data_IF_153809272422
#
_entry.id   IF_153809272422
#
_cell.length_a   1.000
_cell.length_b   1.000
_cell.length_c   1.000
_cell.angle_alpha   90.00
_cell.angle_beta   90.00
_cell.angle_gamma   90.00
#
_symmetry.space_group_name_H-M   'P 1'
#
loop_
_entity.id
_entity.type
_entity.pdbx_description
1 polymer ?
#
# COMPACT_ATOMS: atom_id res chain seq x y z
N UNK A 1 -5.47 11.16 -8.36
CA UNK A 1 -4.30 10.63 -9.40
C UNK A 1 -4.19 9.50 -9.41
N UNK A 2 -3.97 8.48 -8.13
CA UNK A 2 -3.68 7.52 -8.17
C UNK A 2 -4.89 6.41 -8.12
N UNK A 3 -6.10 6.99 -7.76
CA UNK A 3 -6.88 5.86 -8.08
C UNK A 3 -8.05 5.92 -9.13
N UNK A 4 -7.81 6.95 -10.00
CA UNK A 4 -7.98 6.98 -11.60
C UNK A 4 -7.05 5.91 -12.25
N UNK A 5 -5.36 6.26 -11.97
CA UNK A 5 -4.89 5.14 -12.72
C UNK A 5 -5.03 3.45 -12.23
N UNK A 6 -5.21 3.28 -10.99
CA UNK A 6 -5.60 2.23 -10.91
C UNK A 6 -7.15 1.40 -11.24
N UNK A 7 -8.28 2.40 -11.34
CA UNK A 7 -9.01 2.16 -11.94
C UNK A 7 -9.13 2.32 -13.37
N UNK A 8 -8.00 2.84 -14.31
CA UNK A 8 -7.88 2.37 -15.22
C UNK A 8 -7.07 0.87 -15.73
N UNK A 9 -6.58 0.84 -14.93
CA UNK A 9 -5.59 -0.73 -14.85
C UNK A 9 -6.21 -1.58 -14.73
N UNK A 10 -7.30 -1.87 -13.93
CA UNK A 10 -8.67 -2.33 -13.37
C UNK A 10 -9.07 -2.61 -14.73
N UNK A 11 -9.57 -1.55 -15.73
CA UNK A 11 -10.67 -1.81 -16.64
C UNK A 11 -9.41 -2.82 -17.92
N UNK A 12 -8.68 -2.21 -17.82
CA UNK A 12 -7.50 -3.06 -18.60
C UNK A 12 -7.59 -4.34 -18.26
N UNK A 13 -7.33 -4.65 -17.30
CA UNK A 13 -7.46 -5.85 -16.61
C UNK A 13 -8.97 -6.60 -17.52
N UNK A 14 -9.89 -6.37 -16.87
CA UNK A 14 -11.34 -6.58 -16.98
C UNK A 14 -11.38 -6.70 -18.41
N UNK A 15 -10.94 -6.46 -19.69
CA UNK A 15 -10.86 -6.55 -20.98
C UNK A 15 -9.81 -7.66 -21.29
N UNK A 16 -8.67 -7.38 -21.00
CA UNK A 16 -7.86 -8.31 -21.18
C UNK A 16 -8.01 -9.65 -20.54
N UNK A 17 -8.53 -9.72 -19.68
CA UNK A 17 -8.50 -11.03 -19.01
C UNK A 17 -9.73 -11.26 -18.11
N UNK A 18 -10.30 -11.08 -18.46
CA UNK A 18 -12.11 -11.62 -18.00
C UNK A 18 -12.52 -12.56 -17.23
N UNK A 19 -11.89 -13.65 -17.95
CA UNK A 19 -12.13 -15.22 -17.34
C UNK A 19 -11.17 -14.83 -15.86
N UNK A 20 -10.02 -14.30 -15.48
CA UNK A 20 -9.52 -14.67 -14.37
C UNK A 20 -9.94 -13.35 -13.39
N UNK A 21 -10.61 -12.52 -13.79
CA UNK A 21 -11.00 -11.17 -12.96
C UNK A 21 -12.13 -11.63 -12.18
N UNK A 22 -13.25 -12.31 -13.41
CA UNK A 22 -14.34 -13.03 -12.60
C UNK A 22 -14.30 -13.88 -11.85
N UNK A 23 -13.13 -15.12 -11.97
CA UNK A 23 -12.58 -16.20 -11.10
C UNK A 23 -12.19 -15.48 -10.11
N UNK A 24 -11.41 -14.37 -9.41
CA UNK A 24 -10.88 -13.31 -8.61
C UNK A 24 -12.06 -12.90 -7.86
N UNK A 25 -13.26 -12.40 -8.44
CA UNK A 25 -13.84 -11.24 -7.94
C UNK A 25 -15.07 -12.79 -7.15
N UNK A 26 -15.31 -13.90 -8.27
CA UNK A 26 -16.17 -14.80 -7.66
C UNK A 26 -15.74 -15.55 -6.14
N UNK A 27 -14.22 -15.59 -6.29
CA UNK A 27 -13.22 -16.14 -4.79
C UNK A 27 -13.29 -14.70 -3.91
N UNK A 28 -13.67 -13.67 -4.35
CA UNK A 28 -13.64 -13.15 -2.80
C UNK A 28 -14.86 -12.15 -2.84
N UNK A 29 -16.41 -12.47 -3.14
CA UNK A 29 -17.59 -11.50 -3.35
C UNK A 29 -17.36 -11.07 -2.29
N UNK A 30 -17.81 -11.48 -0.83
CA UNK A 30 -17.71 -9.83 0.20
C UNK A 30 -16.78 -9.33 0.72
N UNK A 31 -15.68 -9.55 -0.24
CA UNK A 31 -14.97 -8.55 0.01
C UNK A 31 -14.62 -8.11 -1.20
N UNK A 32 -14.95 -7.73 -2.42
CA UNK A 32 -14.97 -6.71 -3.42
C UNK A 32 -16.39 -6.44 -3.92
N UNK A 33 -17.47 -6.61 -3.23
CA UNK A 33 -18.86 -5.93 -3.34
C UNK A 33 -19.11 -5.25 -2.22
N UNK A 34 -18.66 -5.32 -0.79
CA UNK A 34 -19.11 -4.97 -0.09
C UNK A 34 -18.20 -4.32 1.28
N UNK A 35 -16.76 -5.17 1.25
CA UNK A 35 -16.06 -4.63 2.16
C UNK A 35 -14.84 -3.40 1.57
N UNK A 36 -14.71 -3.45 0.23
CA UNK A 36 -13.55 -2.65 -0.49
C UNK A 36 -14.49 -1.06 -0.79
N UNK A 37 -15.53 -1.57 -1.60
CA UNK A 37 -16.51 -0.37 -1.62
C UNK A 37 -16.71 0.44 -0.30
N UNK A 38 -16.58 -0.35 0.58
CA UNK A 38 -17.31 0.63 1.67
C UNK A 38 -16.51 1.25 2.68
N UNK A 39 -14.91 0.49 3.09
CA UNK A 39 -13.66 0.98 3.34
C UNK A 39 -13.40 2.64 2.14
N UNK A 40 -13.70 2.36 0.99
CA UNK A 40 -13.09 3.43 0.01
C UNK A 40 -14.16 4.25 0.19
N UNK A 41 -15.28 4.33 0.41
CA UNK A 41 -16.02 5.33 0.66
C UNK A 41 -15.82 5.88 2.09
N UNK A 42 -15.89 5.56 3.01
CA UNK A 42 -15.18 6.05 4.40
C UNK A 42 -13.63 6.47 4.55
N UNK A 43 -12.85 5.96 3.84
CA UNK A 43 -11.91 6.46 3.81
C UNK A 43 -12.27 8.03 3.10
N UNK A 44 -12.66 7.94 1.90
CA UNK A 44 -12.71 8.98 0.92
C UNK A 44 -13.37 10.47 1.83
N UNK A 45 -14.57 9.85 2.42
CA UNK A 45 -15.29 10.57 3.49
C UNK A 45 -14.77 11.53 4.13
N UNK A 46 -13.77 10.95 4.88
CA UNK A 46 -12.53 11.18 6.07
C UNK A 46 -11.83 12.06 5.18
N UNK A 47 -11.50 11.64 4.10
CA UNK A 47 -10.47 12.73 3.70
C UNK A 47 -11.13 14.01 3.53
N UNK A 48 -11.97 13.90 3.06
CA UNK A 48 -12.82 15.13 2.91
C UNK A 48 -12.92 16.09 3.87
N UNK A 49 -13.16 15.55 4.94
CA UNK A 49 -13.22 16.02 5.97
C UNK A 49 -12.57 16.38 6.54
N UNK A 50 -10.57 15.54 6.93
CA UNK A 50 -9.21 16.06 7.35
C UNK A 50 -9.31 17.32 6.47
N UNK A 51 -9.19 17.58 5.04
CA UNK A 51 -9.15 18.46 4.12
C UNK A 51 -9.69 19.51 4.59
N UNK A 52 -10.69 19.90 4.73
CA UNK A 52 -11.89 20.85 4.90
C UNK A 52 -12.07 21.50 6.14
N UNK A 53 -11.33 20.58 7.30
CA UNK A 53 -11.58 21.22 8.67
C UNK A 53 -10.17 21.97 8.92
N UNK A 54 -9.35 21.78 8.00
CA UNK A 54 -7.96 22.10 8.51
C UNK A 54 -8.47 23.83 9.10
N UNK A 55 -9.12 24.73 8.02
CA UNK A 55 -8.74 26.41 8.55
C UNK A 55 -9.55 26.52 9.84
N UNK A 56 -10.69 25.65 9.69
CA UNK A 56 -11.58 26.13 11.04
C UNK A 56 -11.61 25.31 12.28
N UNK A 57 -10.55 24.36 12.49
CA UNK A 57 -9.82 23.84 13.40
C UNK A 57 -8.72 24.40 14.05
N UNK A 58 -7.67 24.95 12.67
CA UNK A 58 -6.32 25.86 12.91
C UNK A 58 -7.26 27.16 14.30
N UNK A 59 -7.88 27.64 13.38
CA UNK A 59 -8.57 29.25 13.59
C UNK A 59 -9.28 28.96 15.39
N UNK A 60 -9.96 27.43 15.44
CA UNK A 60 -10.43 27.27 16.35
C UNK A 60 -9.42 26.89 17.71
N UNK A 61 -8.18 26.92 17.30
CA UNK A 61 -6.94 26.23 18.66
C UNK A 61 -7.21 24.46 18.85
N UNK A 62 -8.13 23.79 17.82
CA UNK A 62 -8.21 22.57 18.34
C UNK A 62 -7.48 21.77 16.87
N UNK A 63 -6.23 21.75 16.82
CA UNK A 63 -5.59 21.01 16.08
C UNK A 63 -5.49 19.74 16.51
N UNK A 64 -5.82 19.32 17.72
CA UNK A 64 -6.19 17.75 18.35
C UNK A 64 -7.08 17.07 17.48
N UNK A 65 -8.24 17.54 16.87
CA UNK A 65 -9.13 16.93 16.59
C UNK A 65 -8.85 16.98 15.19
N UNK A 66 -8.27 17.73 14.68
CA UNK A 66 -7.62 17.56 13.36
C UNK A 66 -6.38 16.27 13.02
N UNK A 67 -5.84 16.09 13.94
CA UNK A 67 -4.75 15.23 14.28
C UNK A 67 -5.07 13.79 14.02
N UNK A 68 -6.34 13.57 15.05
CA UNK A 68 -6.96 12.52 14.97
C UNK A 68 -7.86 12.13 14.57
N UNK A 69 -8.48 12.97 13.34
CA UNK A 69 -9.34 13.11 12.22
C UNK A 69 -7.75 11.94 11.00
N UNK A 70 -6.53 13.10 10.61
CA UNK A 70 -5.28 12.28 10.28
C UNK A 70 -4.93 10.47 10.68
N UNK A 71 -5.21 10.27 11.87
CA UNK A 71 -5.11 9.24 12.46
C UNK A 71 -6.23 8.30 12.19
N UNK A 72 -7.69 8.39 11.87
CA UNK A 72 -8.54 7.89 11.82
C UNK A 72 -8.61 7.59 9.84
N UNK A 73 -8.22 8.46 9.54
CA UNK A 73 -7.63 8.01 7.87
C UNK A 73 -6.67 7.32 7.18
N UNK A 74 -5.48 7.60 8.00
CA UNK A 74 -4.70 6.40 7.83
C UNK A 74 -4.84 4.93 8.40
N UNK A 75 -5.50 4.59 9.27
CA UNK A 75 -6.40 3.76 9.84
C UNK A 75 -7.23 2.81 8.70
N UNK A 76 -7.96 3.82 7.88
CA UNK A 76 -8.99 3.10 6.93
C UNK A 76 -7.89 2.99 5.97
N UNK A 77 -7.49 4.06 5.29
CA UNK A 77 -6.20 3.83 4.47
C UNK A 77 -5.19 2.15 4.39
N UNK A 78 -5.01 1.74 5.59
CA UNK A 78 -4.21 0.87 5.61
C UNK A 78 -5.23 -0.07 5.84
N UNK A 79 -6.35 0.15 6.54
CA UNK A 79 -7.45 -1.08 6.04
C UNK A 79 -7.73 -1.35 4.63
N UNK A 80 -7.77 -0.77 4.12
CA UNK A 80 -8.15 -1.20 2.30
C UNK A 80 -6.62 -1.68 1.91
N UNK A 81 -5.63 -1.62 2.41
CA UNK A 81 -4.26 -2.10 1.83
C UNK A 81 -4.00 -3.61 2.25
N UNK A 82 -4.23 -3.79 3.42
CA UNK A 82 -4.52 -4.71 4.06
C UNK A 82 -5.46 -5.76 3.45
N UNK A 83 -6.45 -5.10 2.99
CA UNK A 83 -7.85 -6.26 2.04
C UNK A 83 -7.64 -6.39 1.29
N UNK A 84 -7.06 -5.44 0.10
CA UNK A 84 -6.39 -5.88 -1.07
C UNK A 84 -5.57 -6.97 -0.90
N UNK A 85 -4.45 -7.05 -0.38
CA UNK A 85 -3.36 -8.08 0.00
C UNK A 85 -3.62 -9.15 -0.23
N UNK A 86 -4.94 -9.92 0.69
CA UNK A 86 -5.42 -10.95 0.72
C UNK A 86 -5.73 -11.22 -0.79
N UNK A 87 -6.66 -10.69 -1.58
CA UNK A 87 -6.71 -11.33 -2.85
C UNK A 87 -5.20 -11.29 -3.79
N UNK A 88 -4.21 -9.92 -3.75
CA UNK A 88 -2.69 -10.10 -3.99
C UNK A 88 -1.77 -11.61 -4.01
N UNK A 89 -2.21 -11.96 -2.65
CA UNK A 89 -1.29 -13.12 -2.29
C UNK A 89 -2.13 -14.04 -2.70
N UNK A 90 -3.06 -14.54 -2.54
CA UNK A 90 -4.08 -15.70 -2.86
C UNK A 90 -3.38 -16.11 -4.70
N UNK A 91 -3.38 -14.99 -5.34
CA UNK A 91 -2.94 -15.34 -6.74
C UNK A 91 -1.32 -15.72 -6.82
N UNK A 92 -1.06 -15.43 -6.11
CA UNK A 92 0.51 -16.18 -5.45
C UNK A 92 0.64 -17.18 -4.89
N UNK A 93 0.13 -17.24 -3.86
CA UNK A 93 0.01 -18.47 -2.82
C UNK A 93 -0.95 -19.28 -2.96
N UNK A 94 -2.03 -19.63 -3.36
CA UNK A 94 -3.29 -20.26 -3.08
C UNK A 94 -2.88 -21.11 -2.29
N UNK A 95 -4.31 -21.55 -1.26
CA UNK A 95 -4.35 -22.38 -0.01
C UNK A 95 -4.28 -23.75 -0.69
N UNK A 96 -3.64 -25.22 -0.58
CA UNK A 96 -3.89 -26.35 -1.02
C UNK A 96 -4.76 -27.25 0.12
N UNK A 97 -5.53 -27.87 -0.83
CA UNK A 97 -5.23 -28.32 -1.87
C UNK A 97 -5.87 -27.38 -3.33
N UNK A 98 -5.69 -27.44 -4.21
CA UNK A 98 -5.80 -26.25 -5.35
C UNK A 98 -7.40 -26.26 -5.73
N UNK A 99 -7.57 -27.80 -5.96
CA UNK A 99 -9.19 -28.45 -6.15
C UNK A 99 -10.64 -28.07 -4.80
N UNK A 100 -10.01 -27.90 -3.74
CA UNK A 100 -10.95 -27.35 -2.77
C UNK A 100 -11.27 -25.69 -2.76
N UNK A 101 -10.55 -25.11 -3.66
CA UNK A 101 -10.29 -23.49 -3.70
C UNK A 101 -11.74 -22.86 -3.33
N UNK A 102 -12.39 -23.48 -4.25
CA UNK A 102 -14.24 -22.90 -3.89
C UNK A 102 -15.41 -22.92 -2.71
N UNK A 103 -14.45 -24.12 -2.33
CA UNK A 103 -15.21 -24.75 -1.18
C UNK A 103 -14.75 -24.06 0.39
N UNK A 104 -13.53 -23.39 0.41
CA UNK A 104 -13.50 -22.61 1.65
C UNK A 104 -13.56 -21.39 1.51
N UNK A 105 -13.50 -21.10 2.18
CA UNK A 105 -14.55 -19.57 3.25
C UNK A 105 -13.65 -18.17 2.60
N UNK A 106 -13.77 -17.00 2.65
CA UNK A 106 -12.68 -16.21 2.14
C UNK A 106 -11.70 -15.81 2.83
N UNK A 107 -12.02 -15.77 4.24
CA UNK A 107 -10.92 -15.49 5.09
C UNK A 107 -10.27 -16.60 5.39
N UNK A 108 -10.27 -17.89 4.50
CA UNK A 108 -9.03 -18.66 4.59
C UNK A 108 -8.28 -18.41 3.47
N UNK A 109 -8.86 -17.96 2.25
CA UNK A 109 -8.67 -17.58 0.97
C UNK A 109 -7.37 -16.75 1.29
N UNK A 110 -7.65 -15.21 2.14
CA UNK A 110 -6.77 -14.28 2.78
C UNK A 110 -5.72 -14.54 3.48
N UNK A 111 -6.28 -15.47 4.46
CA UNK A 111 -5.00 -15.86 5.48
C UNK A 111 -4.39 -17.04 5.03
N UNK A 112 -3.21 -16.57 3.48
CA UNK A 112 -2.44 -17.45 2.67
C UNK A 112 -0.40 -17.38 3.30
N UNK A 113 -0.26 -17.95 3.30
CA UNK A 113 1.46 -17.82 4.10
C UNK A 113 1.87 -16.66 3.04
N UNK A 114 1.68 -15.74 2.48
CA UNK A 114 2.11 -14.61 1.86
C UNK A 114 1.34 -13.28 2.70
N UNK A 115 0.13 -13.58 2.78
CA UNK A 115 -0.38 -12.42 2.78
C UNK A 115 0.41 -11.01 3.80
N UNK A 116 0.48 -12.16 5.45
CA UNK A 116 1.20 -11.66 6.61
C UNK A 116 2.48 -10.91 6.23
N UNK A 117 3.70 -11.22 5.39
CA UNK A 117 5.07 -10.90 5.18
C UNK A 117 4.64 -9.96 3.93
N UNK A 118 3.39 -9.80 3.31
CA UNK A 118 3.18 -8.86 2.20
C UNK A 118 2.84 -7.30 3.06
N UNK A 119 1.82 -8.00 3.99
CA UNK A 119 1.28 -6.50 4.49
C UNK A 119 2.73 -5.75 4.90
N UNK A 120 3.45 -6.59 5.97
CA UNK A 120 4.87 -5.62 6.71
C UNK A 120 5.63 -5.03 5.71
N UNK A 121 5.93 -5.46 4.42
CA UNK A 121 6.47 -5.09 3.27
C UNK A 121 6.04 -4.15 2.61
N UNK A 122 4.85 -4.15 2.80
CA UNK A 122 3.83 -3.14 2.10
C UNK A 122 3.53 -1.78 3.23
N UNK A 123 3.54 -2.05 4.52
CA UNK A 123 3.46 -1.08 5.47
C UNK A 123 4.97 0.00 5.94
N UNK A 124 5.80 -0.93 6.05
CA UNK A 124 7.35 -0.47 5.61
C UNK A 124 7.60 0.26 4.43
N UNK A 125 7.05 -0.45 3.27
CA UNK A 125 7.17 0.75 2.17
C UNK A 125 6.06 2.34 2.11
N UNK A 126 5.03 1.43 2.52
CA UNK A 126 4.34 3.50 2.82
C UNK A 126 4.91 4.27 3.73
N UNK A 127 5.51 3.64 5.00
CA UNK A 127 6.10 4.69 5.60
C UNK A 127 7.57 5.25 5.30
N UNK A 128 8.07 4.60 4.12
CA UNK A 128 9.49 5.17 3.39
C UNK A 128 9.36 6.33 2.21
N UNK A 129 7.78 5.91 1.65
CA UNK A 129 7.28 6.75 0.32
C UNK A 129 6.94 7.40 1.48
N UNK A 130 6.19 8.02 2.39
CA UNK A 130 5.33 8.89 3.43
C UNK A 130 6.59 9.98 3.50
N UNK A 131 7.63 9.48 4.00
CA UNK A 131 8.43 10.62 4.43
C UNK A 131 9.22 11.15 3.68
N UNK A 132 9.73 10.12 2.09
CA UNK A 132 10.59 10.96 0.76
C UNK A 132 9.24 11.89 0.28
N UNK A 133 7.89 11.49 0.13
CA UNK A 133 7.41 12.50 -0.11
C UNK A 133 7.27 13.86 1.17
N UNK A 134 7.44 13.54 2.24
CA UNK A 134 7.32 14.78 2.94
C UNK A 134 8.79 15.57 2.31
N UNK A 135 9.96 15.03 2.78
CA UNK A 135 11.03 15.20 1.87
C UNK A 135 11.13 16.14 0.72
N UNK A 136 10.41 15.68 -0.98
CA UNK A 136 10.69 16.34 -1.61
C UNK A 136 9.44 17.64 -1.79
N UNK A 137 8.44 17.45 -0.73
CA UNK A 137 6.72 18.72 -0.62
C UNK A 137 8.45 19.95 0.18
N UNK A 138 8.73 19.23 1.35
CA UNK A 138 10.02 20.24 1.37
C UNK A 138 10.92 21.15 0.82
N UNK A 139 11.52 20.60 -0.11
CA UNK A 139 12.46 20.64 -0.84
C UNK A 139 12.15 21.54 -2.21
N UNK A 140 10.73 20.97 -2.53
CA UNK A 140 9.80 21.77 -3.99
C UNK A 140 9.73 23.97 -3.46
N UNK A 141 9.03 23.66 -1.71
CA UNK A 141 8.86 24.93 -1.24
C UNK A 141 9.91 25.62 -0.69
N UNK A 142 11.16 24.97 -0.90
CA UNK A 142 12.45 25.50 -0.40
C UNK A 142 12.90 26.26 -1.22
N UNK A 143 13.00 25.60 -2.50
CA UNK A 143 13.15 26.29 -3.84
C UNK A 143 12.50 27.65 -4.39
N UNK A 144 11.20 27.36 -3.93
CA UNK A 144 10.28 28.10 -4.31
C UNK A 144 9.92 29.44 -3.21
N UNK A 145 10.43 29.24 -2.19
CA UNK A 145 10.47 30.49 -0.75
C UNK A 145 11.00 31.62 -1.09
N UNK A 146 10.62 33.14 -0.93
CA UNK A 146 11.70 34.02 -1.45
C UNK A 146 12.06 34.34 0.39
N UNK A 147 11.10 34.58 1.15
CA UNK A 147 11.37 34.61 2.52
C UNK A 147 12.68 33.42 2.89
N UNK A 148 13.76 34.33 3.90
CA UNK A 148 14.70 33.39 4.43
C UNK A 148 14.24 32.39 5.68
N UNK A 149 13.02 33.00 6.49
CA UNK A 149 12.29 32.45 7.34
C UNK A 149 11.49 31.26 6.81
N UNK A 150 10.92 31.12 5.74
CA UNK A 150 10.30 30.20 5.11
C UNK A 150 11.22 28.56 4.28
N UNK A 151 12.26 29.65 3.81
CA UNK A 151 13.22 28.33 3.85
C UNK A 151 13.92 27.85 4.73
N UNK A 152 13.96 28.26 6.16
CA UNK A 152 14.64 27.31 7.33
C UNK A 152 13.69 26.56 7.34
N UNK A 153 12.07 26.65 7.80
CA UNK A 153 11.27 25.92 8.07
C UNK A 153 10.99 24.79 6.79
N UNK A 154 11.15 24.85 5.49
CA UNK A 154 11.10 24.05 4.93
C UNK A 154 12.43 23.05 4.56
N UNK A 155 13.43 23.61 4.74
CA UNK A 155 14.76 22.70 4.82
C UNK A 155 14.78 21.78 6.15
N UNK A 156 14.33 22.12 7.32
CA UNK A 156 13.86 21.31 8.27
C UNK A 156 12.25 20.28 8.13
N UNK A 157 11.66 21.06 7.42
CA UNK A 157 10.69 19.57 7.06
C UNK A 157 10.89 18.74 6.08
N UNK A 158 12.30 19.33 4.96
CA UNK A 158 13.11 18.46 4.34
C UNK A 158 14.05 17.44 4.63
N UNK A 159 14.64 17.96 5.59
CA UNK A 159 15.49 17.01 6.28
C UNK A 159 14.80 16.01 6.84
N UNK A 160 13.56 15.67 8.29
CA UNK A 160 13.02 15.27 8.95
C UNK A 160 12.44 14.22 8.13
N UNK A 161 11.65 14.74 6.83
CA UNK A 161 11.45 13.64 5.75
C UNK A 161 12.25 12.57 5.06
N UNK A 162 13.21 13.24 4.44
CA UNK A 162 14.54 12.23 4.22
C UNK A 162 14.82 11.37 5.48
N UNK A 163 15.21 11.75 6.66
CA UNK A 163 15.63 11.19 7.73
C UNK A 163 14.42 10.39 8.00
N UNK A 164 13.26 10.27 8.49
CA UNK A 164 11.91 8.88 8.23
C UNK A 164 12.17 8.27 7.41
N UNK A 165 12.23 8.81 5.66
CA UNK A 165 12.14 7.85 4.68
C UNK A 165 13.01 6.83 4.70
N UNK A 166 14.94 7.16 4.97
CA UNK A 166 15.66 6.16 5.07
C UNK A 166 15.77 5.47 6.23
N UNK A 167 15.33 5.92 7.27
CA UNK A 167 15.42 4.70 8.76
C UNK A 167 14.52 4.05 8.45
N UNK A 168 13.11 4.25 7.96
CA UNK A 168 11.76 3.11 7.04
C UNK A 168 12.14 2.24 6.11
N UNK A 169 13.09 2.85 5.22
CA UNK A 169 13.95 2.05 4.10
C UNK A 169 14.73 0.85 4.55
N UNK A 170 15.47 1.17 5.87
CA UNK A 170 16.77 -0.01 5.97
C UNK A 170 15.82 -1.17 6.26
N UNK A 171 15.17 -1.47 7.14
CA UNK A 171 13.85 -2.80 7.41
C UNK A 171 13.58 -3.03 5.77
N UNK A 172 13.22 -2.48 4.78
CA UNK A 172 12.39 -2.79 3.83
C UNK A 172 13.03 -4.25 3.07
N UNK A 173 14.44 -3.96 2.49
CA UNK A 173 14.63 -5.81 1.86
C UNK A 173 14.59 -6.31 2.24
N UNK A 174 14.82 -6.46 3.97
CA UNK A 174 14.50 -7.46 4.97
C UNK A 174 13.14 -8.32 4.60
N UNK A 175 12.25 -7.22 4.42
CA UNK A 175 10.72 -7.55 4.57
C UNK A 175 10.32 -7.94 3.30
N UNK A 176 11.09 -7.61 2.50
CA UNK A 176 11.14 -7.75 0.70
C UNK A 176 11.54 -9.54 0.87
N UNK A 177 12.76 -9.71 1.48
CA UNK A 177 13.02 -11.06 1.21
C UNK A 177 11.91 -12.25 1.56
N UNK A 178 12.07 -11.99 3.05
CA UNK A 178 10.84 -13.01 3.89
C UNK A 178 9.26 -13.16 2.34
N UNK A 179 8.90 -11.67 2.34
CA UNK A 179 7.70 -11.79 1.42
C UNK A 179 8.16 -13.22 0.10
N UNK A 180 9.40 -12.61 -0.27
CA UNK A 180 9.48 -13.52 -1.43
C UNK A 180 10.01 -15.34 -1.26
N UNK A 181 10.81 -15.14 -0.31
CA UNK A 181 11.06 -16.30 0.36
C UNK A 181 9.53 -17.51 0.67
N UNK A 182 8.33 -16.25 1.15
CA UNK A 182 7.11 -17.46 1.43
C UNK A 182 6.88 -17.89 -0.17
N UNK A 183 6.70 -17.11 -1.11
CA UNK A 183 6.06 -17.48 -2.58
C UNK A 183 7.02 -18.74 -2.91
N UNK A 184 9.05 -18.35 -2.46
CA UNK A 184 9.19 -19.44 -3.52
C UNK A 184 9.41 -20.64 -2.52
N UNK A 185 9.08 -21.05 -1.17
CA UNK A 185 8.64 -21.98 -0.46
C UNK A 185 7.17 -22.41 -1.27
N UNK A 186 6.32 -22.04 -1.49
CA UNK A 186 5.30 -22.39 -2.06
C UNK A 186 5.55 -22.85 -3.50
N UNK A 187 6.50 -22.38 -4.04
CA UNK A 187 6.13 -22.85 -5.44
C UNK A 187 7.34 -21.96 -6.21
N UNK A 188 8.81 -22.88 -5.76
CA UNK A 188 10.31 -22.65 -6.62
C UNK A 188 10.18 -21.46 -7.68
N UNK A 189 9.47 -22.47 -9.03
CA UNK A 189 9.28 -21.68 -10.13
C UNK A 189 8.70 -20.58 -9.81
N UNK A 190 7.61 -19.99 -9.38
CA UNK A 190 7.07 -18.90 -9.32
C UNK A 190 7.82 -17.63 -8.51
N UNK A 191 8.66 -18.10 -7.20
CA UNK A 191 9.96 -17.45 -6.50
C UNK A 191 10.53 -16.92 -7.52
N UNK A 192 11.19 -17.95 -7.71
CA UNK A 192 12.81 -17.64 -8.87
C UNK A 192 12.25 -16.49 -9.81
N UNK A 193 10.84 -16.71 -10.56
CA UNK A 193 10.28 -15.80 -11.76
C UNK A 193 10.15 -13.78 -10.77
N UNK A 194 9.46 -14.12 -9.68
CA UNK A 194 9.40 -12.84 -9.07
C UNK A 194 10.94 -12.26 -8.64
N UNK A 195 11.50 -13.22 -7.99
CA UNK A 195 13.65 -12.65 -7.64
C UNK A 195 13.90 -12.47 -9.00
N UNK A 196 13.89 -13.47 -10.19
CA UNK A 196 14.73 -13.15 -11.03
C UNK A 196 13.97 -12.80 -12.34
N UNK A 197 14.00 -11.68 -13.10
CA UNK A 197 14.23 -11.43 -14.79
C UNK A 197 14.98 -11.90 -15.04
N UNK A 198 14.81 -13.05 -16.06
CA UNK A 198 15.99 -13.77 -16.92
C UNK A 198 17.44 -13.03 -16.98
N UNK A 199 17.66 -11.52 -16.42
CA UNK A 199 19.40 -10.93 -16.46
C UNK A 199 19.72 -10.62 -15.13
N UNK A 200 18.53 -10.64 -13.93
CA UNK A 200 18.90 -10.84 -12.54
C UNK A 200 19.28 -12.15 -12.14
N UNK A 201 19.50 -13.42 -12.72
CA UNK A 201 19.69 -14.15 -12.47
C UNK A 201 21.35 -14.30 -12.04
N UNK A 202 21.81 -13.30 -13.47
CA UNK A 202 23.33 -13.14 -12.96
C UNK A 202 23.45 -12.27 -11.71
N UNK A 203 23.20 -11.72 -11.22
CA UNK A 203 23.11 -10.88 -9.84
C UNK A 203 22.79 -11.47 -8.38
N UNK A 204 22.63 -12.63 -8.97
CA UNK A 204 22.46 -13.62 -7.12
C UNK A 204 23.16 -14.73 -7.50
N UNK A 205 24.01 -14.93 -8.18
CA UNK A 205 25.26 -16.05 -8.48
C UNK A 205 26.65 -15.53 -8.39
N UNK A 206 26.74 -13.80 -8.22
CA UNK A 206 27.93 -13.27 -7.63
C UNK A 206 27.93 -13.53 -6.07
#
# INVERSE_FOLDING_TARGET
>A
FTALTGGLFLFVMLIAYEDFITYLFASFPTLFMVGYPTLFILETAVMYIYVYSWDPLNKANKKGRHIVTGVILNILGLSLLVALDGPATFMQTPPKPLNELMNIGEWAKIANSAWMPLNYHRLVGNGTFGGYMVCVIGAYMYLWSDKKEDREYYDWVGYIGNLIGVAIMLPLPAMGYIFVREIYQYDATIGMYIMSDRESMFMLVQ
#
